data_IF_484242605502
#
_entry.id   IF_484242605502
#
_cell.length_a   1.000
_cell.length_b   1.000
_cell.length_c   1.000
_cell.angle_alpha   90.00
_cell.angle_beta   90.00
_cell.angle_gamma   90.00
#
_symmetry.space_group_name_H-M   'P 1'
#
loop_
_entity.id
_entity.type
_entity.pdbx_description
1 polymer ?
#
# COMPACT_ATOMS: atom_id res chain seq x y z
N UNK A 1 18.36 14.96 -20.38
CA UNK A 1 16.81 16.18 -20.53
C UNK A 1 15.65 16.08 -20.80
N UNK A 2 15.15 16.26 -20.63
CA UNK A 2 13.59 16.31 -20.64
C UNK A 2 12.79 17.54 -21.57
N UNK A 3 12.81 17.75 -22.96
CA UNK A 3 12.27 18.68 -23.63
C UNK A 3 10.80 18.83 -22.87
N UNK A 4 10.21 20.26 -22.79
CA UNK A 4 8.69 20.30 -22.45
C UNK A 4 8.65 20.12 -21.47
N UNK A 5 9.02 19.27 -20.11
CA UNK A 5 8.55 18.60 -18.81
C UNK A 5 7.66 19.99 -18.56
N UNK A 6 8.42 20.82 -17.95
CA UNK A 6 7.70 22.16 -16.82
C UNK A 6 6.05 22.20 -17.21
N UNK A 7 6.21 22.08 -18.81
CA UNK A 7 4.80 22.56 -19.26
C UNK A 7 3.50 20.85 -19.59
N UNK A 8 4.46 19.82 -19.98
CA UNK A 8 4.27 18.66 -20.14
C UNK A 8 2.41 18.30 -19.39
N UNK A 9 1.45 17.46 -20.73
CA UNK A 9 0.51 17.00 -19.87
C UNK A 9 1.05 16.11 -18.70
N UNK A 10 0.33 16.09 -17.37
CA UNK A 10 0.11 15.15 -16.18
C UNK A 10 -1.28 14.27 -15.86
N UNK A 11 -0.89 12.95 -15.31
CA UNK A 11 -1.72 12.75 -14.71
C UNK A 11 -1.54 12.97 -12.80
N UNK A 12 -2.76 12.79 -12.37
CA UNK A 12 -2.70 12.71 -10.80
C UNK A 12 -2.55 11.68 -10.22
N UNK A 13 -1.16 11.36 -9.30
CA UNK A 13 -1.58 10.00 -8.48
C UNK A 13 -1.87 10.26 -6.98
N UNK A 14 -2.46 9.63 -6.57
CA UNK A 14 -2.61 9.41 -5.39
C UNK A 14 -2.10 9.39 -4.15
N UNK A 15 -2.28 10.20 -3.16
CA UNK A 15 -0.25 9.72 -2.29
C UNK A 15 -0.64 10.67 -0.96
N UNK A 16 0.04 10.26 -0.08
CA UNK A 16 0.47 10.49 1.04
C UNK A 16 2.23 11.26 0.81
N UNK A 17 2.05 12.53 1.39
CA UNK A 17 3.59 12.54 2.07
C UNK A 17 3.62 14.05 3.16
N UNK A 18 4.42 12.79 4.08
CA UNK A 18 4.65 13.35 5.57
C UNK A 18 3.62 13.43 5.97
N UNK A 19 2.51 12.53 6.33
CA UNK A 19 1.40 12.47 6.82
C UNK A 19 0.52 13.37 6.13
N UNK A 20 0.22 14.29 4.98
CA UNK A 20 0.02 15.33 4.32
C UNK A 20 -1.05 14.33 3.16
N UNK A 21 -2.52 14.35 2.83
CA UNK A 21 -3.20 13.97 2.10
C UNK A 21 -2.92 14.65 0.83
N UNK A 22 -2.53 14.24 -0.40
CA UNK A 22 -2.48 14.66 -2.13
C UNK A 22 -2.41 13.78 -3.10
N UNK A 23 -1.49 14.67 -4.01
CA UNK A 23 -1.40 14.13 -5.16
C UNK A 23 0.03 14.49 -5.62
N UNK A 24 0.27 13.15 -6.62
CA UNK A 24 1.73 13.33 -7.47
C UNK A 24 1.47 13.86 -8.65
N UNK A 25 2.54 14.68 -9.67
CA UNK A 25 1.73 14.83 -10.63
C UNK A 25 2.95 14.12 -11.33
N UNK A 26 2.28 13.28 -12.47
CA UNK A 26 3.14 12.42 -13.50
C UNK A 26 3.04 12.69 -14.67
N UNK A 27 4.39 13.28 -15.27
CA UNK A 27 4.38 13.50 -16.42
C UNK A 27 5.45 12.68 -17.39
N UNK A 28 5.02 12.25 -18.98
CA UNK A 28 5.67 11.32 -19.27
C UNK A 28 6.84 12.45 -19.97
N UNK A 29 8.16 11.67 -20.51
CA UNK A 29 9.44 12.92 -20.91
C UNK A 29 9.97 11.69 -21.89
N UNK A 30 10.37 12.18 -23.10
CA UNK A 30 10.73 11.24 -23.95
C UNK A 30 12.42 11.88 -23.82
N UNK A 31 13.62 11.33 -23.12
CA UNK A 31 14.72 12.28 -22.89
C UNK A 31 15.19 12.40 -24.34
N UNK A 32 16.08 13.94 -24.46
CA UNK A 32 16.55 13.91 -25.79
C UNK A 32 17.31 12.79 -26.02
N UNK A 33 17.63 12.58 -27.63
CA UNK A 33 18.06 11.74 -28.02
C UNK A 33 17.88 9.83 -27.72
N UNK A 34 17.16 9.41 -26.73
CA UNK A 34 16.06 8.42 -26.61
C UNK A 34 15.39 8.05 -27.27
N UNK A 35 14.97 6.88 -27.93
CA UNK A 35 13.75 6.15 -28.22
C UNK A 35 12.84 5.64 -27.65
N UNK A 36 13.32 6.08 -26.40
CA UNK A 36 12.25 5.62 -25.15
C UNK A 36 11.80 6.66 -24.65
N UNK A 37 10.37 6.35 -23.90
CA UNK A 37 10.03 7.48 -22.77
C UNK A 37 10.16 7.07 -21.29
N UNK A 38 10.26 7.65 -20.49
CA UNK A 38 10.21 7.66 -18.92
C UNK A 38 8.88 8.29 -18.16
N UNK A 39 8.64 8.07 -17.32
CA UNK A 39 7.33 8.37 -16.40
C UNK A 39 8.13 8.98 -15.35
N UNK A 40 7.82 10.44 -15.02
CA UNK A 40 8.45 11.40 -14.51
C UNK A 40 7.78 11.95 -13.30
N UNK A 41 7.45 11.80 -11.68
CA UNK A 41 7.13 11.94 -10.83
C UNK A 41 7.64 13.74 -10.67
N UNK A 42 6.83 14.64 -11.02
CA UNK A 42 7.52 16.47 -10.86
C UNK A 42 7.53 16.53 -9.39
N UNK A 43 6.64 15.69 -8.25
CA UNK A 43 6.46 16.17 -6.82
C UNK A 43 5.10 15.89 -6.22
N UNK A 44 4.76 16.35 -5.14
CA UNK A 44 3.39 16.35 -4.27
C UNK A 44 2.91 17.80 -4.32
N UNK A 45 1.64 17.67 -4.33
CA UNK A 45 0.96 18.73 -4.01
C UNK A 45 0.22 18.48 -3.05
N UNK A 46 -0.57 19.27 -2.51
CA UNK A 46 -1.15 18.53 -1.19
C UNK A 46 -2.87 18.81 -1.80
N UNK A 47 -4.38 18.26 -1.17
CA UNK A 47 -5.35 18.53 -1.50
C UNK A 47 -5.75 19.75 -1.15
N UNK A 48 -5.38 20.52 -0.23
CA UNK A 48 -5.76 21.70 -0.51
C UNK A 48 -5.67 22.72 -1.38
N UNK A 49 -4.69 22.32 -2.22
CA UNK A 49 -3.98 23.43 -3.23
C UNK A 49 -4.77 22.85 -4.89
N UNK A 50 -5.69 23.53 -5.70
CA UNK A 50 -6.57 23.30 -6.25
C UNK A 50 -5.81 23.79 -7.61
N UNK A 51 -4.76 24.75 -7.35
CA UNK A 51 -4.20 25.49 -8.83
C UNK A 51 -2.59 24.50 -9.24
N UNK A 52 -2.68 24.41 -10.26
CA UNK A 52 -1.83 23.16 -10.87
C UNK A 52 -1.00 23.99 -12.01
N UNK A 53 0.57 23.25 -12.19
CA UNK A 53 0.92 23.73 -13.34
C UNK A 53 0.72 24.02 -14.91
N UNK A 54 0.99 25.35 -15.82
CA UNK A 54 0.30 24.96 -16.62
C UNK A 54 0.63 24.22 -17.70
N UNK A 55 -0.57 23.80 -18.70
CA UNK A 55 0.00 22.74 -19.70
C UNK A 55 -0.10 23.75 -21.05
N UNK A 56 1.34 23.39 -21.48
CA UNK A 56 1.74 24.10 -22.95
C UNK A 56 2.65 23.54 -23.40
N UNK A 57 2.21 22.67 -24.60
CA UNK A 57 3.46 22.52 -26.11
C UNK A 57 4.44 23.24 -25.52
N UNK A 58 5.89 22.78 -25.88
CA UNK A 58 6.57 23.45 -25.74
C UNK A 58 8.08 22.26 -25.60
N UNK A 59 8.91 22.52 -26.20
CA UNK A 59 10.36 21.97 -26.58
C UNK A 59 11.67 22.49 -25.39
N UNK A 60 11.05 23.27 -24.68
CA UNK A 60 12.25 23.53 -23.77
C UNK A 60 13.01 23.22 -23.16
N UNK A 61 14.26 22.65 -23.36
CA UNK A 61 15.39 22.07 -22.65
C UNK A 61 15.03 22.23 -21.05
N UNK A 62 14.85 21.08 -20.24
CA UNK A 62 15.12 20.98 -18.92
C UNK A 62 15.56 20.26 -18.70
N UNK A 63 16.16 20.73 -17.39
CA UNK A 63 17.68 19.36 -16.73
C UNK A 63 16.82 19.53 -15.04
N UNK A 64 17.07 17.87 -14.61
CA UNK A 64 16.20 17.55 -13.17
C UNK A 64 17.37 16.53 -12.93
N UNK A 65 17.69 16.67 -11.92
CA UNK A 65 18.27 15.72 -10.57
C UNK A 65 16.71 14.71 -10.04
N UNK A 66 16.83 13.41 -10.48
CA UNK A 66 16.07 12.48 -10.07
C UNK A 66 16.33 10.72 -9.74
N UNK A 67 15.59 10.24 -9.40
CA UNK A 67 16.09 9.17 -8.72
C UNK A 67 14.59 7.82 -9.54
N UNK A 68 15.59 6.92 -9.74
CA UNK A 68 14.81 5.94 -10.37
C UNK A 68 14.02 4.92 -9.33
N UNK A 69 12.90 4.67 -9.74
CA UNK A 69 12.40 3.49 -9.02
C UNK A 69 11.75 2.58 -9.72
N UNK A 70 11.62 1.29 -9.72
CA UNK A 70 10.53 0.55 -10.15
C UNK A 70 9.61 0.31 -9.51
N UNK A 71 8.73 0.02 -9.75
CA UNK A 71 7.43 -0.67 -8.78
C UNK A 71 6.35 -2.26 -9.75
N UNK A 72 6.19 -3.12 -8.54
CA UNK A 72 5.33 -4.00 -8.90
C UNK A 72 4.00 -3.20 -9.53
N UNK A 73 3.41 -4.24 -10.29
CA UNK A 73 2.34 -4.20 -11.29
C UNK A 73 1.47 -4.45 -10.32
N UNK A 74 -0.06 -3.35 -10.04
CA UNK A 74 -0.98 -3.47 -9.33
C UNK A 74 -1.90 -4.73 -9.31
N UNK A 75 -1.90 -4.44 -7.99
CA UNK A 75 -3.03 -6.12 -7.72
C UNK A 75 -4.15 -6.32 -8.35
N UNK A 76 -5.34 -7.03 -8.24
CA UNK A 76 -6.75 -7.01 -8.39
C UNK A 76 -7.62 -6.02 -7.74
N UNK A 77 -7.42 -6.28 -6.29
CA UNK A 77 -7.48 -5.44 -5.58
C UNK A 77 -7.72 -3.28 -5.79
N UNK A 78 -6.33 -3.15 -6.36
CA UNK A 78 -5.99 -1.67 -6.41
C UNK A 78 -7.30 -1.07 -7.48
N UNK A 79 -7.94 0.26 -6.89
CA UNK A 79 -8.57 1.15 -7.93
C UNK A 79 -8.55 1.43 -9.15
N UNK A 80 -9.43 0.86 -10.06
CA UNK A 80 -9.26 1.93 -11.25
C UNK A 80 -9.10 3.27 -11.15
N UNK A 81 -8.41 3.54 -12.23
CA UNK A 81 -8.35 5.21 -13.02
C UNK A 81 -9.86 5.97 -12.32
N UNK A 82 -9.69 7.09 -11.88
CA UNK A 82 -11.27 7.82 -12.32
C UNK A 82 -10.84 9.38 -12.41
N UNK A 83 -11.61 10.07 -13.53
CA UNK A 83 -11.38 11.79 -14.00
C UNK A 83 -9.62 11.97 -13.76
N UNK A 84 -8.95 10.77 -14.82
CA UNK A 84 -7.55 11.43 -14.79
C UNK A 84 -6.74 11.42 -13.73
N UNK A 85 -7.26 10.68 -12.34
CA UNK A 85 -6.85 10.26 -10.98
C UNK A 85 -6.68 8.79 -10.52
N UNK A 86 -4.96 8.43 -11.03
CA UNK A 86 -4.68 7.02 -10.44
C UNK A 86 -4.51 6.80 -8.65
N UNK A 87 -4.92 5.84 -8.51
CA UNK A 87 -4.28 5.41 -6.74
C UNK A 87 -3.53 4.32 -7.12
N UNK A 88 -3.06 3.83 -7.66
CA UNK A 88 -1.86 2.85 -8.33
C UNK A 88 -0.77 2.96 -9.01
N UNK A 89 0.57 2.82 -8.86
CA UNK A 89 1.77 2.94 -9.65
C UNK A 89 1.41 1.80 -11.15
N UNK A 90 0.51 1.62 -11.69
CA UNK A 90 0.84 1.39 -13.01
C UNK A 90 1.60 2.02 -13.99
N UNK A 91 2.75 1.51 -14.54
CA UNK A 91 3.49 2.71 -15.38
C UNK A 91 2.29 2.24 -16.87
N UNK A 92 1.89 1.00 -17.55
CA UNK A 92 1.72 1.03 -18.60
C UNK A 92 0.09 2.03 -18.75
N UNK A 93 -0.61 1.78 -17.92
CA UNK A 93 -1.24 2.60 -17.51
C UNK A 93 -1.62 4.12 -17.69
N UNK A 94 -0.71 4.44 -16.76
CA UNK A 94 -0.26 5.91 -17.27
C UNK A 94 0.40 6.45 -18.32
N UNK A 95 1.34 5.61 -18.52
CA UNK A 95 1.57 6.02 -20.09
C UNK A 95 0.56 5.92 -21.19
N UNK A 96 -0.31 4.97 -20.97
CA UNK A 96 -1.18 5.27 -22.19
C UNK A 96 -2.31 6.46 -21.88
N UNK A 97 -2.54 6.50 -20.69
CA UNK A 97 -3.32 8.06 -20.25
C UNK A 97 -2.34 9.13 -20.43
N UNK A 98 -1.46 9.14 -20.65
CA UNK A 98 -0.12 10.63 -21.30
C UNK A 98 0.16 10.23 -22.52
N UNK A 99 -0.73 9.25 -23.26
CA UNK A 99 -0.64 9.33 -24.68
C UNK A 99 0.85 8.95 -25.20
N UNK A 100 1.41 8.58 -24.43
CA UNK A 100 3.14 7.73 -24.79
C UNK A 100 2.69 6.89 -26.05
N UNK A 101 3.42 6.90 -27.09
CA UNK A 101 3.78 6.42 -28.28
C UNK A 101 4.99 5.88 -28.12
N UNK A 102 5.02 4.41 -28.24
CA UNK A 102 6.27 3.99 -28.18
C UNK A 102 6.73 3.21 -27.09
N UNK A 103 7.91 3.23 -26.89
CA UNK A 103 8.52 2.37 -25.64
C UNK A 103 8.32 3.07 -24.55
N UNK A 104 8.15 2.52 -23.34
CA UNK A 104 7.96 2.95 -22.06
C UNK A 104 8.69 1.90 -20.93
N UNK A 105 9.78 2.86 -20.78
CA UNK A 105 10.68 2.13 -19.31
C UNK A 105 9.84 1.65 -18.36
N UNK A 106 10.44 0.68 -18.07
CA UNK A 106 9.91 0.28 -16.47
C UNK A 106 9.79 0.87 -14.82
N UNK A 107 10.99 1.97 -15.38
CA UNK A 107 11.39 2.52 -14.10
C UNK A 107 10.57 4.16 -14.18
N UNK A 108 10.25 4.83 -12.96
CA UNK A 108 9.46 5.88 -13.30
C UNK A 108 11.33 6.69 -12.77
N UNK A 109 11.26 8.17 -12.84
CA UNK A 109 11.95 8.85 -12.33
C UNK A 109 10.99 9.52 -11.11
N UNK A 110 11.94 9.96 -9.93
CA UNK A 110 11.17 11.10 -9.47
C UNK A 110 12.21 11.91 -9.21
N UNK A 111 11.29 13.49 -9.21
CA UNK A 111 12.58 14.69 -9.53
C UNK A 111 12.68 15.05 -7.70
N UNK A 112 13.74 15.08 -7.77
CA UNK A 112 14.67 15.68 -6.56
C UNK A 112 14.61 17.27 -6.30
N UNK A 113 14.96 17.86 -7.68
CA UNK A 113 14.77 19.24 -8.34
C UNK A 113 13.79 19.79 -8.55
N UNK A 114 13.13 20.78 -8.45
CA UNK A 114 11.93 21.26 -8.75
C UNK A 114 11.88 21.92 -10.42
N UNK A 115 11.17 20.97 -10.58
CA UNK A 115 10.31 21.04 -12.35
C UNK A 115 9.52 21.96 -12.85
N UNK A 116 9.68 22.80 -11.64
CA UNK A 116 8.42 23.80 -11.88
C UNK A 116 8.42 24.89 -10.73
N UNK A 117 9.79 25.72 -10.52
CA UNK A 117 10.07 26.76 -10.07
C UNK A 117 9.09 27.86 -9.35
N UNK A 118 8.12 27.79 -10.71
CA UNK A 118 7.35 29.11 -10.72
C UNK A 118 6.43 28.60 -9.74
N UNK A 119 6.12 27.37 -9.83
CA UNK A 119 4.77 26.69 -8.67
C UNK A 119 5.55 26.17 -7.64
N UNK A 120 5.58 26.49 -6.55
CA UNK A 120 6.47 26.50 -4.96
C UNK A 120 5.61 25.51 -4.53
N UNK A 121 3.85 25.15 -4.74
CA UNK A 121 3.40 24.03 -4.41
C UNK A 121 3.61 22.85 -4.71
N UNK A 122 4.19 22.22 -5.45
CA UNK A 122 4.65 21.06 -6.35
C UNK A 122 6.33 20.74 -5.49
N UNK A 123 5.87 20.07 -4.36
CA UNK A 123 7.29 19.36 -4.02
C UNK A 123 8.00 18.54 -4.64
N UNK A 124 9.36 18.69 -4.86
CA UNK A 124 9.77 17.39 -5.52
C UNK A 124 10.18 16.36 -4.47
N UNK A 125 10.29 15.39 -4.32
CA UNK A 125 10.39 14.42 -3.38
C UNK A 125 10.62 13.17 -3.79
N UNK A 126 11.52 12.04 -3.56
CA UNK A 126 11.46 10.57 -4.02
C UNK A 126 11.24 10.24 -2.52
N UNK A 127 9.90 9.24 -2.63
CA UNK A 127 10.02 8.80 -1.26
C UNK A 127 11.03 7.53 -0.98
N UNK A 128 11.16 7.91 0.19
CA UNK A 128 12.31 6.17 1.24
C UNK A 128 11.85 4.98 0.42
N UNK A 129 12.77 4.20 0.00
CA UNK A 129 12.40 3.35 -0.58
C UNK A 129 11.54 2.34 0.30
N UNK A 130 10.58 1.55 -0.75
CA UNK A 130 9.39 0.91 -0.03
C UNK A 130 10.07 0.23 0.66
N UNK A 131 9.58 -0.36 1.95
CA UNK A 131 9.84 -1.49 2.93
C UNK A 131 8.91 -2.30 2.63
N UNK A 132 9.10 -3.56 2.24
CA UNK A 132 7.85 -4.39 2.21
C UNK A 132 6.92 -5.02 3.54
N UNK A 133 5.75 -4.27 3.20
CA UNK A 133 4.62 -4.20 3.90
C UNK A 133 4.44 -5.53 4.40
N UNK A 134 3.73 -6.68 4.48
CA UNK A 134 3.74 -7.86 4.14
C UNK A 134 2.24 -7.84 4.73
N UNK A 135 1.21 -7.77 4.62
CA UNK A 135 0.09 -7.71 5.31
C UNK A 135 -0.60 -9.19 5.12
N UNK A 136 -0.53 -9.63 4.41
CA UNK A 136 -1.03 -11.29 4.52
C UNK A 136 -0.02 -11.81 5.63
N UNK A 137 1.24 -11.73 6.00
CA UNK A 137 1.97 -11.90 6.42
C UNK A 137 1.43 -12.02 8.44
N UNK A 138 0.95 -10.37 8.00
CA UNK A 138 0.88 -9.71 9.51
C UNK A 138 -0.66 -10.73 10.07
N UNK A 139 -1.61 -10.34 8.99
CA UNK A 139 -2.90 -11.36 9.31
C UNK A 139 -2.66 -12.45 9.46
N UNK A 140 -2.13 -13.71 8.74
CA UNK A 140 -1.64 -14.79 9.29
C UNK A 140 -1.22 -15.31 11.02
N UNK A 141 -0.17 -13.76 10.97
CA UNK A 141 0.24 -14.02 12.17
C UNK A 141 -0.95 -13.90 13.65
N UNK A 142 -1.39 -12.95 13.27
CA UNK A 142 -2.75 -12.69 13.88
C UNK A 142 -3.96 -13.20 14.59
N UNK A 143 -4.59 -13.76 13.00
CA UNK A 143 -5.25 -15.16 13.26
C UNK A 143 -4.98 -16.22 13.33
N UNK A 144 -3.55 -16.60 13.06
CA UNK A 144 -3.12 -18.08 14.15
C UNK A 144 -2.82 -17.81 16.00
N UNK A 145 -2.82 -16.25 16.25
CA UNK A 145 -2.58 -16.24 17.26
C UNK A 145 -4.28 -16.55 18.16
N UNK A 146 -5.12 -16.15 17.39
CA UNK A 146 -6.29 -15.86 18.12
C UNK A 146 -6.92 -16.95 17.69
N UNK A 147 -6.22 -18.01 16.75
CA UNK A 147 -6.94 -19.80 16.97
C UNK A 147 -6.54 -20.75 18.04
N UNK A 148 -5.16 -20.16 18.00
CA UNK A 148 -4.33 -20.67 19.15
C UNK A 148 -4.82 -20.55 20.49
N UNK A 149 -4.96 -18.96 20.78
CA UNK A 149 -5.61 -18.60 22.07
C UNK A 149 -7.21 -19.49 22.43
N UNK A 150 -8.16 -19.82 21.20
CA UNK A 150 -9.58 -19.96 21.32
C UNK A 150 -9.12 -21.71 21.81
N UNK A 151 -8.59 -22.31 20.55
CA UNK A 151 -8.07 -23.53 21.45
C UNK A 151 -7.79 -24.38 22.56
N UNK A 152 -6.66 -22.99 22.96
CA UNK A 152 -6.17 -23.14 24.47
C UNK A 152 -7.86 -22.53 25.26
N UNK A 153 -8.21 -21.84 25.22
CA UNK A 153 -10.05 -21.60 25.78
C UNK A 153 -10.33 -22.88 25.87
N UNK A 154 -11.11 -23.33 25.24
CA UNK A 154 -11.54 -24.69 24.94
C UNK A 154 -11.17 -25.76 25.53
N UNK A 155 -9.87 -26.41 25.30
CA UNK A 155 -8.68 -27.09 26.08
C UNK A 155 -9.46 -27.15 27.81
N UNK A 156 -9.34 -25.38 28.03
CA UNK A 156 -9.30 -25.63 30.00
C UNK A 156 -11.05 -25.54 29.94
N UNK A 157 -12.01 -25.21 29.18
CA UNK A 157 -13.51 -25.53 29.72
C UNK A 157 -13.58 -27.13 29.77
N UNK A 158 -13.29 -27.78 28.85
CA UNK A 158 -13.44 -29.08 28.57
C UNK A 158 -12.82 -29.83 30.00
N UNK A 159 -11.57 -29.55 30.77
CA UNK A 159 -11.02 -30.09 31.55
C UNK A 159 -11.65 -29.83 32.91
N UNK A 160 -12.52 -28.24 33.07
CA UNK A 160 -13.20 -27.90 34.19
C UNK A 160 -14.11 -29.19 34.12
N UNK A 161 -15.27 -29.09 33.26
CA UNK A 161 -16.09 -29.85 33.19
C UNK A 161 -16.37 -31.59 33.65
N UNK A 162 -14.67 -31.66 33.53
CA UNK A 162 -14.80 -33.32 33.63
C UNK A 162 -14.21 -33.51 35.33
N UNK A 163 -14.17 -32.10 35.89
CA UNK A 163 -13.79 -32.68 37.14
C UNK A 163 -14.87 -32.52 38.33
N UNK A 164 -16.31 -32.10 37.55
CA UNK A 164 -17.31 -31.44 38.04
C UNK A 164 -18.35 -32.78 37.87
N UNK A 165 -17.92 -34.09 37.96
CA UNK A 165 -19.15 -35.46 37.87
C UNK A 165 -18.28 -35.64 39.34
N UNK A 166 -19.47 -35.63 40.22
CA UNK A 166 -18.88 -36.20 41.92
C UNK A 166 -19.54 -37.98 41.28
N UNK A 167 -18.04 -38.37 42.17
CA UNK A 167 -17.73 -39.68 42.32
C UNK A 167 -19.13 -40.16 43.46
N UNK A 168 -19.94 -40.62 42.76
CA UNK A 168 -20.92 -40.98 43.38
C UNK A 168 -20.71 -42.28 44.57
N UNK A 169 -21.01 -42.06 45.56
CA UNK A 169 -19.63 -42.85 46.60
C UNK A 169 -21.18 -44.11 46.68
N UNK A 170 -20.18 -45.01 46.27
CA UNK A 170 -20.71 -46.61 46.70
C UNK A 170 -20.98 -46.44 48.10
N UNK A 171 -21.65 -45.82 49.16
CA UNK A 171 -21.81 -46.66 50.10
C UNK A 171 -22.72 -48.06 50.76
N UNK A 172 -22.07 -48.95 50.44
CA UNK A 172 -22.72 -50.56 50.37
C UNK A 172 -23.36 -50.19 51.72
N UNK A 173 -24.73 -50.33 52.20
CA UNK A 173 -25.04 -50.53 53.72
C UNK A 173 -25.13 -51.81 53.64
N UNK A 174 -23.93 -52.28 54.89
CA UNK A 174 -24.08 -53.91 55.33
C UNK A 174 -25.23 -53.83 56.27
N UNK A 175 -26.27 -54.65 56.38
CA UNK A 175 -27.60 -54.36 57.07
C UNK A 175 -27.18 -55.50 58.65
N UNK A 176 -27.41 -54.58 59.69
CA UNK A 176 -27.89 -55.16 61.43
C UNK A 176 -28.01 -56.94 61.35
N UNK A 177 -27.78 -57.70 61.56
CA UNK A 177 -28.25 -58.71 63.14
C UNK A 177 -27.53 -58.64 63.59
N UNK A 178 -27.89 -58.19 64.57
CA UNK A 178 -28.10 -59.08 66.22
C UNK A 178 -28.79 -60.42 66.81
N UNK A 179 -28.62 -61.28 67.44
CA UNK A 179 -28.64 -62.00 67.74
C UNK A 179 -27.56 -63.30 68.33
N UNK A 180 -27.17 -63.96 70.15
CA UNK A 180 -28.29 -63.51 70.83
C UNK A 180 -27.01 -64.02 72.26
N UNK A 181 -27.26 -64.03 73.39
CA UNK A 181 -26.84 -64.08 74.48
C UNK A 181 -26.98 -65.98 74.67
N UNK A 182 -25.44 -66.53 74.82
CA UNK A 182 -25.79 -67.17 76.60
C UNK A 182 -23.95 -67.24 77.48
#
# INVERSE_FOLDING_TARGET
VCPGLASAPFIELQSIHDGEAGVRLISACKPAGADFSLLIDRGFVGDGVTARPRVVETTLPLVMVGEFRTFDKPGAMSPAPRDGRFYARDTAAMAKALNVTGPVRPEAVFAVTAVNPEFPALRPSAPPAAFSNNHLGYAMTWFGLAIALVGFYVALLRRRTKKDVPQEASHRVRGDRKEEKS
#
